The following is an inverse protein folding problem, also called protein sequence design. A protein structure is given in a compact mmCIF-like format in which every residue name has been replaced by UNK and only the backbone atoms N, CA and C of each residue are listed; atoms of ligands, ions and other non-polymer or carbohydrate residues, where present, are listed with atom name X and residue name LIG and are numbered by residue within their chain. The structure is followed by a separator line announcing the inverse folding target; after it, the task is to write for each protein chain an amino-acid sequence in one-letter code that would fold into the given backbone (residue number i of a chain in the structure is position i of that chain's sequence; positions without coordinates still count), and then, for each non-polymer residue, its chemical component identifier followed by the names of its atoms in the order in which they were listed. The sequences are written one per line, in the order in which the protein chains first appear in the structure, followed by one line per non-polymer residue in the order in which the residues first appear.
data_IF_549299598657
#
_entry.id   IF_549299598657
#
_cell.length_a   1.000
_cell.length_b   1.000
_cell.length_c   1.000
_cell.angle_alpha   90.00
_cell.angle_beta   90.00
_cell.angle_gamma   90.00
#
_symmetry.space_group_name_H-M   'P 1'
#
loop_
_entity.id
_entity.type
_entity.pdbx_description
1 polymer ?
#
# COMPACT_ATOMS: atom_id res chain seq x y z
N UNK A 1 29.49 -5.31 -20.62
CA UNK A 1 29.70 -5.78 -19.76
C UNK A 1 28.46 -4.91 -18.60
N UNK A 2 27.64 -5.45 -18.47
CA UNK A 2 26.61 -4.41 -17.62
C UNK A 2 27.15 -4.88 -16.59
N UNK A 3 26.74 -3.37 -16.08
CA UNK A 3 26.46 -2.63 -15.00
C UNK A 3 24.82 -2.31 -14.48
N UNK A 4 23.84 -3.31 -14.52
CA UNK A 4 22.54 -2.45 -13.92
C UNK A 4 22.36 -2.01 -12.36
N UNK A 5 22.48 -0.82 -12.98
CA UNK A 5 22.21 0.08 -11.40
C UNK A 5 20.94 -0.67 -10.89
N UNK A 6 20.70 -0.76 -9.92
CA UNK A 6 19.65 -1.34 -9.30
C UNK A 6 19.06 0.08 -8.66
N UNK A 7 17.93 0.50 -9.46
CA UNK A 7 17.17 1.17 -8.36
C UNK A 7 16.35 1.00 -7.45
N UNK A 8 16.72 0.79 -6.40
CA UNK A 8 15.70 -0.43 -5.37
C UNK A 8 14.78 0.48 -4.64
N UNK A 9 14.93 1.77 -5.24
CA UNK A 9 14.17 3.12 -3.65
C UNK A 9 13.02 4.17 -4.79
N UNK A 10 12.63 3.54 -6.33
CA UNK A 10 11.10 3.88 -6.53
C UNK A 10 10.47 2.61 -7.57
N UNK A 11 10.46 1.65 -6.61
CA UNK A 11 9.24 0.91 -7.05
C UNK A 11 8.03 1.84 -6.25
N UNK A 12 7.24 1.95 -7.23
CA UNK A 12 6.13 2.63 -7.38
C UNK A 12 5.29 1.81 -6.10
N UNK A 13 4.96 2.74 -4.69
CA UNK A 13 4.53 2.28 -3.65
C UNK A 13 2.68 2.24 -3.73
N UNK A 14 2.16 1.25 -3.58
CA UNK A 14 0.80 0.96 -3.25
C UNK A 14 0.23 1.66 -1.90
N UNK A 15 -0.61 0.97 -1.22
CA UNK A 15 -0.59 1.16 0.42
C UNK A 15 0.27 1.37 1.02
N UNK A 16 0.84 0.15 1.26
CA UNK A 16 2.09 -0.28 2.19
C UNK A 16 3.76 -0.01 1.97
N UNK A 17 4.35 0.97 2.33
CA UNK A 17 5.76 0.86 2.44
C UNK A 17 6.37 -0.64 2.48
N UNK A 18 7.66 -0.68 2.13
CA UNK A 18 8.45 -2.47 2.58
C UNK A 18 8.74 -2.09 4.16
N UNK A 19 8.90 -1.72 4.61
CA UNK A 19 8.75 -1.27 6.02
C UNK A 19 7.77 -1.89 6.58
N UNK A 20 6.49 -1.00 6.39
CA UNK A 20 5.30 -1.46 6.53
C UNK A 20 4.90 -3.09 6.45
N UNK A 21 4.81 -3.25 5.57
CA UNK A 21 5.18 -5.14 5.16
C UNK A 21 5.85 -5.88 6.24
N UNK A 22 7.02 -5.59 6.20
CA UNK A 22 8.04 -6.38 7.41
C UNK A 22 7.37 -6.23 9.06
N UNK A 23 6.96 -4.88 9.12
CA UNK A 23 6.50 -4.87 10.49
C UNK A 23 5.09 -5.76 10.50
N UNK A 24 4.42 -5.77 9.79
CA UNK A 24 2.82 -6.50 9.76
C UNK A 24 3.06 -8.06 9.41
N UNK A 25 4.49 -8.21 8.79
CA UNK A 25 4.56 -9.93 8.56
C UNK A 25 5.13 -10.33 9.52
N UNK A 26 5.85 -9.87 10.54
CA UNK A 26 6.37 -10.10 11.41
C UNK A 26 8.39 -10.50 10.91
N UNK A 27 8.26 -9.85 10.19
CA UNK A 27 9.71 -9.97 9.41
C UNK A 27 10.74 -9.09 10.12
N UNK A 28 10.29 -7.60 10.76
CA UNK A 28 10.64 -6.86 11.72
C UNK A 28 11.07 -7.10 12.83
N UNK A 29 11.70 -7.16 13.57
CA UNK A 29 11.58 -7.27 15.12
C UNK A 29 11.48 -6.04 16.04
N UNK A 30 10.59 -5.96 16.27
CA UNK A 30 9.85 -3.92 16.86
C UNK A 30 9.14 -4.95 18.04
N UNK A 31 9.38 -3.70 19.13
CA UNK A 31 7.97 -3.95 19.85
C UNK A 31 6.58 -3.96 19.44
N UNK A 32 5.75 -4.71 20.41
CA UNK A 32 3.88 -4.93 20.09
C UNK A 32 3.58 -3.43 19.95
N UNK A 33 3.77 -2.42 20.92
CA UNK A 33 3.19 -1.19 20.91
C UNK A 33 3.80 -0.83 19.91
N UNK A 34 5.15 -0.66 19.13
CA UNK A 34 5.42 0.16 17.49
C UNK A 34 4.54 -1.06 16.54
N UNK A 35 4.59 -2.22 16.51
CA UNK A 35 3.36 -3.11 15.58
C UNK A 35 2.54 -2.34 15.40
N UNK A 36 1.70 -2.32 16.76
CA UNK A 36 0.42 -1.72 16.91
C UNK A 36 0.10 -0.50 16.73
N UNK A 37 1.07 0.57 16.70
CA UNK A 37 1.27 2.11 16.12
C UNK A 37 1.40 1.99 14.92
N UNK A 38 2.03 1.04 13.93
CA UNK A 38 1.89 0.92 12.94
C UNK A 38 0.52 0.31 11.80
N UNK A 39 0.04 -0.26 12.31
CA UNK A 39 -1.46 -1.02 12.06
C UNK A 39 -2.46 0.43 12.36
N UNK A 40 -1.86 0.75 13.00
CA UNK A 40 -3.26 1.83 13.03
C UNK A 40 -2.82 3.33 12.10
N UNK A 41 -1.94 3.21 11.82
CA UNK A 41 -1.49 4.35 10.72
C UNK A 41 -1.84 3.88 9.41
N UNK A 42 -2.04 2.03 9.36
CA UNK A 42 -2.15 1.68 8.00
C UNK A 42 -3.77 1.83 8.17
N UNK A 43 -4.63 1.61 9.14
CA UNK A 43 -6.21 1.94 9.32
C UNK A 43 -6.47 3.26 8.43
N UNK A 44 -5.80 4.20 8.97
CA UNK A 44 -5.72 5.95 8.75
C UNK A 44 -5.50 6.11 7.10
N UNK A 45 -4.54 4.74 7.06
CA UNK A 45 -4.60 5.14 5.16
C UNK A 45 -5.60 4.39 4.32
N UNK A 46 -6.25 3.26 4.69
CA UNK A 46 -7.15 2.91 4.03
C UNK A 46 -8.80 3.50 4.50
N UNK A 47 -8.81 4.10 5.26
CA UNK A 47 -9.62 5.40 5.19
C UNK A 47 -9.40 6.68 4.10
N UNK A 48 -8.23 6.89 4.14
CA UNK A 48 -8.40 7.86 2.94
C UNK A 48 -8.65 7.26 1.64
N UNK A 49 -8.35 5.82 1.15
CA UNK A 49 -8.60 5.63 0.10
C UNK A 49 -10.26 5.54 -0.43
N UNK A 50 -10.98 5.50 0.66
CA UNK A 50 -12.84 6.20 0.39
C UNK A 50 -12.85 7.50 -0.35
N UNK A 51 -11.71 8.68 0.13
CA UNK A 51 -11.70 9.82 -0.66
C UNK A 51 -11.25 9.74 -1.90
N UNK A 52 -10.44 8.95 -2.04
CA UNK A 52 -9.44 8.34 -3.33
C UNK A 52 -9.99 7.72 -4.02
N UNK A 53 -11.17 7.16 -4.10
CA UNK A 53 -12.38 6.27 -4.21
C UNK A 53 -13.21 7.50 -5.10
N UNK A 54 -13.88 8.31 -4.21
CA UNK A 54 -14.29 9.25 -5.05
C UNK A 54 -13.76 10.19 -6.04
N UNK A 55 -12.73 10.46 -5.61
CA UNK A 55 -11.91 11.51 -6.94
C UNK A 55 -11.81 10.51 -7.99
N UNK A 56 -11.72 9.23 -7.85
CA UNK A 56 -11.60 8.46 -9.05
C UNK A 56 -12.63 8.21 -9.97
N UNK A 57 -13.99 7.95 -8.96
CA UNK A 57 -14.99 7.65 -9.64
C UNK A 57 -15.82 9.11 -10.28
N UNK A 58 -15.33 10.62 -9.77
CA UNK A 58 -15.44 11.54 -10.61
C UNK A 58 -14.47 11.56 -11.69
N UNK A 59 -13.15 11.38 -11.67
CA UNK A 59 -12.61 11.69 -12.75
C UNK A 59 -12.01 11.12 -13.65
N UNK A 60 -11.78 9.90 -13.35
CA UNK A 60 -11.29 8.80 -13.84
C UNK A 60 -11.76 7.10 -13.33
N UNK A 61 -13.18 7.35 -13.77
CA UNK A 61 -13.42 5.55 -13.44
C UNK A 61 -13.16 4.81 -13.84
N UNK A 62 -11.89 4.61 -15.53
CA UNK A 62 -11.37 3.71 -15.66
C UNK A 62 -10.13 2.93 -14.47
N UNK A 63 -9.66 4.17 -13.60
CA UNK A 63 -8.71 3.97 -12.84
C UNK A 63 -9.49 3.07 -11.26
N UNK A 64 -11.44 3.54 -11.50
CA UNK A 64 -11.61 3.27 -9.95
C UNK A 64 -12.01 1.24 -10.33
N UNK A 65 -12.22 1.18 -11.51
CA UNK A 65 -12.38 -0.39 -12.30
C UNK A 65 -11.04 -1.08 -12.05
N UNK A 66 -10.11 -0.41 -12.53
CA UNK A 66 -8.70 -1.21 -12.39
C UNK A 66 -8.72 -1.58 -10.56
N UNK A 67 -8.34 -0.70 -9.95
CA UNK A 67 -8.46 -0.21 -8.38
C UNK A 67 -9.24 -1.56 -7.67
N UNK A 68 -10.14 -1.52 -7.97
CA UNK A 68 -11.52 -2.47 -7.88
C UNK A 68 -10.84 -3.99 -8.39
N UNK A 69 -10.67 -4.39 -9.86
CA UNK A 69 -10.00 -5.77 -9.97
C UNK A 69 -8.46 -6.16 -8.91
N UNK A 70 -7.87 -5.06 -8.85
CA UNK A 70 -6.78 -5.36 -7.58
C UNK A 70 -7.14 -6.14 -6.74
N UNK A 71 -8.32 -5.90 -6.10
CA UNK A 71 -8.35 -5.41 -4.35
C UNK A 71 -9.54 -6.31 -4.44
N UNK A 72 -10.71 -6.54 -5.11
CA UNK A 72 -11.62 -8.04 -4.86
C UNK A 72 -11.23 -9.17 -6.04
N UNK A 73 -10.84 -9.94 -5.09
CA UNK A 73 -10.73 -11.04 -5.57
C UNK A 73 -12.26 -12.01 -5.66
N UNK A 74 -12.19 -12.26 -6.96
CA UNK A 74 -13.18 -13.10 -7.43
C UNK A 74 -13.33 -14.54 -6.06
N UNK A 75 -14.29 -13.56 -5.19
CA UNK A 75 -15.04 -14.94 -4.28
C UNK A 75 -16.65 -15.13 -4.29
#
# INVERSE_FOLDING_TARGET
MCMGEKNADMAERGLLTDREREIITGDADVSDEYRYRVASRIRNKIERIEGDVSILEEHRDDLLEELREAVCEDN
#
